data_IF_124274872592
#
_entry.id   IF_124274872592
#
_cell.length_a   1.000
_cell.length_b   1.000
_cell.length_c   1.000
_cell.angle_alpha   90.00
_cell.angle_beta   90.00
_cell.angle_gamma   90.00
#
_symmetry.space_group_name_H-M   'P 1'
#
loop_
_entity.id
_entity.type
_entity.pdbx_description
1 polymer ?
#
# COMPACT_ATOMS: atom_id res chain seq x y z
N UNK A 1 -20.43 19.78 -22.04
CA UNK A 1 -20.76 18.09 -21.65
C UNK A 1 -19.83 17.29 -22.51
N UNK A 2 -19.65 15.90 -22.23
CA UNK A 2 -19.28 15.41 -22.81
C UNK A 2 -20.05 14.30 -23.58
N UNK A 3 -19.78 14.23 -24.87
CA UNK A 3 -20.53 12.99 -25.88
C UNK A 3 -20.31 11.97 -25.45
N UNK A 4 -21.26 11.29 -24.73
CA UNK A 4 -21.75 9.75 -24.61
C UNK A 4 -21.48 8.87 -26.04
N UNK A 5 -21.26 7.47 -26.12
CA UNK A 5 -21.46 6.59 -26.75
C UNK A 5 -21.85 4.78 -26.01
N UNK A 6 -22.96 3.94 -26.80
CA UNK A 6 -22.99 2.65 -26.58
C UNK A 6 -21.58 2.42 -26.82
N UNK A 7 -21.11 1.54 -26.12
CA UNK A 7 -20.03 0.47 -26.25
C UNK A 7 -19.97 -0.43 -27.49
N UNK A 8 -21.54 -0.74 -27.62
CA UNK A 8 -21.63 -1.49 -29.12
C UNK A 8 -21.09 -0.77 -30.18
N UNK A 9 -21.06 1.00 -30.02
CA UNK A 9 -20.57 1.63 -31.47
C UNK A 9 -19.54 2.39 -31.05
N UNK A 10 -18.76 1.52 -30.13
CA UNK A 10 -17.10 1.66 -30.68
C UNK A 10 -15.91 0.48 -31.59
N UNK A 11 -15.61 1.17 -32.44
CA UNK A 11 -14.71 0.45 -33.21
C UNK A 11 -13.73 -0.46 -32.68
N UNK A 12 -13.73 -1.59 -32.96
CA UNK A 12 -12.34 -2.45 -32.56
C UNK A 12 -10.98 -1.55 -32.32
N UNK A 13 -10.61 -0.86 -33.28
CA UNK A 13 -9.56 -0.31 -33.51
C UNK A 13 -9.34 1.35 -32.56
N UNK A 14 -10.60 1.17 -32.04
CA UNK A 14 -10.80 2.49 -30.91
C UNK A 14 -10.25 2.13 -29.44
N UNK A 15 -10.85 0.71 -29.43
CA UNK A 15 -10.05 -0.26 -28.24
C UNK A 15 -8.58 -0.63 -28.10
N UNK A 16 -7.62 0.33 -27.36
CA UNK A 16 -6.17 -0.05 -27.13
C UNK A 16 -6.12 -1.23 -25.70
N UNK A 17 -5.89 -2.20 -25.36
CA UNK A 17 -5.68 -2.93 -24.55
C UNK A 17 -3.98 -2.25 -23.75
N UNK A 18 -4.54 -1.88 -23.01
CA UNK A 18 -2.99 -1.19 -22.28
C UNK A 18 -2.91 -2.38 -20.42
N UNK A 19 -1.51 -2.59 -20.34
CA UNK A 19 -1.06 -3.44 -19.70
C UNK A 19 -0.67 -2.17 -18.09
N UNK A 20 -1.62 -1.56 -17.54
CA UNK A 20 -1.29 -0.68 -16.43
C UNK A 20 -0.74 -1.54 -15.55
N UNK A 21 -0.96 -2.47 -15.10
CA UNK A 21 -0.12 -3.16 -13.75
C UNK A 21 1.37 -3.63 -14.15
N UNK A 22 1.65 -4.47 -15.34
CA UNK A 22 2.84 -4.58 -15.92
C UNK A 22 3.78 -3.56 -15.99
N UNK A 23 3.27 -2.63 -16.41
CA UNK A 23 4.16 -1.20 -16.48
C UNK A 23 4.37 -0.68 -15.06
N UNK A 24 3.65 -0.13 -14.12
CA UNK A 24 3.76 0.01 -12.65
C UNK A 24 4.85 -0.81 -11.89
N UNK A 25 4.48 -1.96 -11.92
CA UNK A 25 5.22 -3.00 -11.21
C UNK A 25 6.47 -2.97 -12.07
N UNK A 26 7.25 -3.01 -13.12
CA UNK A 26 8.36 -2.33 -13.72
C UNK A 26 9.02 -1.29 -13.16
N UNK A 27 8.07 -0.24 -13.12
CA UNK A 27 8.73 0.74 -12.51
C UNK A 27 8.79 1.26 -11.02
N UNK A 28 8.70 0.23 -10.61
CA UNK A 28 9.25 0.25 -9.10
C UNK A 28 10.37 0.13 -8.33
N UNK A 29 10.86 -0.41 -9.74
CA UNK A 29 12.91 -0.76 -8.95
C UNK A 29 13.43 0.94 -9.43
N UNK A 30 12.86 1.99 -9.72
CA UNK A 30 13.07 3.31 -9.80
C UNK A 30 12.83 4.06 -8.63
N UNK A 31 11.88 3.38 -8.23
CA UNK A 31 11.44 4.53 -6.80
C UNK A 31 11.68 3.68 -5.68
N UNK A 32 11.75 2.42 -5.70
CA UNK A 32 12.10 2.07 -4.39
C UNK A 32 13.65 0.92 -4.71
N UNK A 33 14.13 0.76 -3.74
CA UNK A 33 15.52 0.13 -3.66
C UNK A 33 14.93 -1.56 -3.50
N UNK A 34 14.30 -2.43 -4.86
CA UNK A 34 14.15 -3.31 -5.12
C UNK A 34 15.70 -4.77 -4.61
N UNK A 35 17.24 -4.09 -4.96
CA UNK A 35 17.66 -4.79 -4.57
C UNK A 35 17.96 -4.86 -3.13
N UNK A 36 18.04 -4.20 -2.10
CA UNK A 36 18.03 -4.44 -0.59
C UNK A 36 16.81 -5.22 -0.10
N UNK A 37 15.60 -5.31 -0.47
CA UNK A 37 15.10 -5.74 -0.11
C UNK A 37 14.94 -7.52 -0.34
N UNK A 38 15.68 -7.27 -1.49
CA UNK A 38 16.15 -9.07 -2.63
C UNK A 38 16.93 -9.74 -1.35
N UNK A 39 18.28 -8.69 -0.97
CA UNK A 39 18.90 -9.32 0.04
C UNK A 39 18.66 -9.53 1.15
N UNK A 40 17.45 -8.26 1.53
CA UNK A 40 17.35 -8.67 3.17
C UNK A 40 16.23 -9.78 3.34
N UNK A 41 16.17 -10.01 2.05
CA UNK A 41 15.13 -11.00 2.65
C UNK A 41 13.97 -11.39 3.71
N UNK A 42 13.44 -9.84 3.84
CA UNK A 42 12.42 -9.95 5.13
C UNK A 42 11.14 -10.77 4.81
N UNK A 43 10.40 -11.71 5.85
CA UNK A 43 8.95 -12.25 5.60
C UNK A 43 8.27 -11.35 5.79
N UNK A 44 7.63 -10.92 4.29
CA UNK A 44 6.52 -10.15 4.62
C UNK A 44 4.88 -10.60 4.49
N UNK A 45 4.05 -10.24 5.42
CA UNK A 45 2.73 -10.82 5.01
C UNK A 45 2.19 -9.54 4.58
N UNK A 46 0.80 -9.95 3.69
CA UNK A 46 -0.13 -8.84 2.72
C UNK A 46 -1.44 -9.05 2.58
N UNK A 47 -2.40 -8.33 3.41
CA UNK A 47 -3.56 -8.30 3.23
C UNK A 47 -4.11 -7.11 2.26
N UNK A 48 -4.55 -7.56 1.71
CA UNK A 48 -5.24 -6.25 0.19
C UNK A 48 -6.65 -6.00 0.59
N UNK A 49 -7.02 -6.51 1.46
CA UNK A 49 -8.47 -6.19 2.44
C UNK A 49 -9.43 -6.15 1.24
N UNK A 50 -9.39 -7.03 0.55
CA UNK A 50 -9.65 -7.01 -1.01
C UNK A 50 -10.74 -5.98 -2.14
N UNK A 51 -9.59 -5.83 -1.90
CA UNK A 51 -8.99 -4.13 -2.78
C UNK A 51 -8.24 -4.64 -4.26
N UNK A 52 -8.79 -3.31 -4.92
CA UNK A 52 -8.39 -3.36 -6.35
C UNK A 52 -6.81 -3.62 -6.75
N UNK A 53 -5.64 -3.74 -5.88
CA UNK A 53 -4.48 -3.76 -5.90
C UNK A 53 -3.36 -5.73 -5.19
N UNK A 54 -4.87 -6.22 -4.99
CA UNK A 54 -4.82 -7.78 -4.79
C UNK A 54 -3.69 -8.46 -6.06
N UNK A 55 -4.41 -7.54 -7.27
CA UNK A 55 -3.29 -8.75 -8.58
C UNK A 55 -2.02 -7.77 -9.09
N UNK A 56 -1.90 -6.39 -7.95
CA UNK A 56 -0.46 -5.92 -8.15
C UNK A 56 0.55 -6.59 -6.91
N UNK A 57 0.19 -6.84 -6.15
CA UNK A 57 1.27 -7.86 -4.89
C UNK A 57 1.53 -8.97 -5.19
N UNK A 58 0.74 -9.82 -6.13
CA UNK A 58 0.74 -10.81 -6.84
C UNK A 58 2.06 -10.64 -7.99
N UNK A 59 1.68 -9.81 -8.96
CA UNK A 59 3.02 -9.40 -9.47
C UNK A 59 4.33 -9.03 -9.00
N UNK A 60 3.82 -7.88 -8.24
CA UNK A 60 4.83 -7.68 -7.39
C UNK A 60 6.26 -8.88 -6.55
N UNK A 61 5.23 -9.30 -6.28
CA UNK A 61 6.14 -11.27 -5.23
C UNK A 61 6.92 -11.84 -6.43
N UNK A 62 6.05 -12.16 -7.87
CA UNK A 62 6.75 -12.89 -8.32
C UNK A 62 7.70 -11.99 -9.22
N UNK A 63 7.53 -10.72 -10.17
CA UNK A 63 8.61 -10.18 -10.55
C UNK A 63 9.96 -9.69 -9.54
N UNK A 64 9.82 -9.61 -8.42
CA UNK A 64 11.24 -9.31 -7.55
C UNK A 64 11.05 -10.42 -6.87
N UNK A 65 10.68 -11.59 -6.55
CA UNK A 65 10.87 -12.69 -6.28
C UNK A 65 11.00 -12.74 -4.24
N UNK A 66 9.81 -11.92 -4.14
CA UNK A 66 9.98 -11.40 -2.64
C UNK A 66 9.59 -12.53 -1.73
N UNK A 67 10.07 -12.60 -0.67
CA UNK A 67 9.53 -13.22 0.30
C UNK A 67 8.13 -12.95 1.09
N UNK A 68 7.29 -13.27 0.51
CA UNK A 68 5.98 -12.13 0.85
C UNK A 68 4.82 -13.95 0.83
N UNK A 69 4.31 -13.88 1.58
CA UNK A 69 2.56 -14.27 1.62
C UNK A 69 1.85 -13.23 1.38
N UNK A 70 0.86 -13.11 0.88
CA UNK A 70 -0.52 -13.05 0.58
C UNK A 70 -1.86 -13.49 1.41
N UNK A 71 -2.52 -13.35 2.66
CA UNK A 71 -4.00 -13.56 2.45
C UNK A 71 -4.59 -12.99 2.12
N UNK A 72 -6.34 -13.36 1.96
CA UNK A 72 -7.60 -12.95 1.81
C UNK A 72 -7.38 -13.28 0.05
N UNK A 73 -6.49 -13.80 -0.68
CA UNK A 73 -5.88 -14.01 -2.10
C UNK A 73 -6.59 -14.41 -2.76
N UNK A 74 -7.88 -13.95 -2.56
CA UNK A 74 -9.34 -14.01 -3.49
C UNK A 74 -10.17 -12.70 -3.57
N UNK A 75 -10.71 -12.69 -5.32
CA UNK A 75 -11.61 -11.46 -5.11
C UNK A 75 -12.80 -11.85 -4.08
N UNK A 76 -13.61 -11.20 -3.28
CA UNK A 76 -14.42 -11.90 -2.50
C UNK A 76 -14.96 -10.31 -2.26
N UNK A 77 -16.59 -10.27 -3.64
CA UNK A 77 -17.18 -9.37 -3.26
C UNK A 77 -17.94 -8.49 -2.33
N UNK A 78 -17.88 -9.52 -0.90
CA UNK A 78 -18.94 -9.57 0.15
C UNK A 78 -18.45 -9.63 1.01
N UNK A 79 -16.67 -9.53 0.87
CA UNK A 79 -15.80 -9.28 2.10
C UNK A 79 -15.87 -10.00 3.82
N UNK A 80 -16.35 -11.44 2.79
CA UNK A 80 -17.06 -12.33 4.13
C UNK A 80 -15.25 -12.69 5.23
N UNK A 81 -14.34 -12.37 4.53
CA UNK A 81 -13.34 -12.40 5.50
C UNK A 81 -13.18 -11.62 6.76
N UNK A 82 -13.60 -10.40 6.39
CA UNK A 82 -13.37 -9.06 7.06
C UNK A 82 -13.96 -9.43 8.73
N UNK A 83 -13.54 -8.85 9.90
CA UNK A 83 -14.01 -8.77 10.79
C UNK A 83 -14.65 -7.72 10.91
N UNK A 84 -15.96 -7.84 12.29
CA UNK A 84 -16.77 -6.77 11.85
C UNK A 84 -16.10 -5.49 13.49
N UNK A 85 -15.86 -4.41 12.34
CA UNK A 85 -15.45 -3.42 14.03
C UNK A 85 -16.41 -3.05 14.57
N UNK A 86 -15.90 -1.77 15.77
CA UNK A 86 -16.35 -1.46 17.05
C UNK A 86 -18.05 -1.06 17.21
N UNK A 87 -18.10 -0.79 15.74
CA UNK A 87 -19.73 -0.39 15.44
C UNK A 87 -20.47 -1.30 15.19
N UNK A 88 -20.06 -2.91 14.92
CA UNK A 88 -20.74 -3.83 14.02
C UNK A 88 -20.59 -4.01 12.67
N UNK A 89 -19.95 -3.03 11.87
CA UNK A 89 -19.80 -2.57 10.67
C UNK A 89 -18.60 -3.06 10.11
N UNK A 90 -18.70 -3.45 9.04
CA UNK A 90 -17.35 -4.00 8.16
C UNK A 90 -16.71 -2.68 7.60
N UNK A 91 -15.51 -2.63 8.26
CA UNK A 91 -14.85 -1.96 7.34
C UNK A 91 -13.40 -1.84 6.88
N UNK A 92 -12.79 -1.21 5.91
CA UNK A 92 -11.95 -2.10 5.00
C UNK A 92 -10.79 -0.87 5.42
N UNK A 93 -10.69 -0.19 6.53
CA UNK A 93 -9.95 0.78 6.70
C UNK A 93 -8.54 0.32 8.00
N UNK A 94 -7.50 0.15 7.03
CA UNK A 94 -6.10 -0.44 7.38
C UNK A 94 -5.42 0.46 8.38
N UNK A 95 -6.28 1.35 9.09
CA UNK A 95 -5.82 1.91 10.15
C UNK A 95 -6.58 1.53 11.40
N UNK A 96 -7.69 0.91 11.25
CA UNK A 96 -8.29 0.05 12.10
C UNK A 96 -7.70 -1.45 12.48
N UNK A 97 -7.27 -1.60 14.17
CA UNK A 97 -7.16 -2.86 14.07
C UNK A 97 -7.80 -3.93 14.27
N UNK A 98 -9.21 -3.84 14.08
CA UNK A 98 -10.34 -4.57 13.91
C UNK A 98 -10.04 -5.18 12.24
N UNK A 99 -10.00 -4.26 11.05
CA UNK A 99 -9.71 -4.61 9.58
C UNK A 99 -8.57 -5.41 9.88
N UNK A 100 -7.36 -4.88 10.11
CA UNK A 100 -5.95 -5.53 10.52
C UNK A 100 -5.92 -6.49 11.45
N UNK A 101 -7.31 -7.23 12.27
CA UNK A 101 -6.84 -7.96 12.99
C UNK A 101 -6.09 -9.18 12.29
N UNK A 102 -5.86 -10.21 10.98
CA UNK A 102 -5.89 -10.93 10.74
C UNK A 102 -4.21 -11.14 10.49
N UNK A 103 -3.80 -9.87 9.99
CA UNK A 103 -2.35 -9.83 9.98
C UNK A 103 -1.45 -9.24 11.15
N UNK A 104 -2.57 -9.20 12.49
CA UNK A 104 -1.62 -9.07 13.39
C UNK A 104 -1.85 -10.10 14.40
N UNK A 105 -2.65 -11.01 14.40
CA UNK A 105 -2.52 -12.84 14.85
C UNK A 105 -1.40 -13.14 14.11
N UNK A 106 -1.11 -13.06 13.21
CA UNK A 106 0.25 -13.62 12.43
C UNK A 106 1.65 -13.82 12.40
N UNK A 107 1.51 -11.97 12.66
CA UNK A 107 3.05 -11.33 12.88
C UNK A 107 3.72 -11.84 13.29
N UNK A 108 3.59 -12.69 14.29
CA UNK A 108 4.76 -13.34 14.98
C UNK A 108 5.43 -14.39 14.33
N UNK A 109 5.04 -14.34 12.91
CA UNK A 109 5.87 -15.42 12.44
C UNK A 109 6.29 -14.83 11.05
N UNK A 110 6.16 -13.18 11.03
CA UNK A 110 6.82 -12.53 9.78
C UNK A 110 7.33 -11.23 10.47
N UNK A 111 8.29 -10.60 9.81
CA UNK A 111 9.16 -9.60 9.82
C UNK A 111 8.43 -8.04 9.94
N UNK A 112 7.39 -8.33 9.12
CA UNK A 112 6.24 -7.00 8.88
C UNK A 112 5.00 -7.38 7.83
N UNK A 113 3.88 -7.01 8.40
CA UNK A 113 2.51 -7.16 7.98
C UNK A 113 2.41 -5.88 7.00
N UNK A 114 1.56 -5.75 6.11
CA UNK A 114 1.19 -4.86 5.56
C UNK A 114 -0.46 -4.93 4.86
N UNK A 115 -1.14 -3.63 4.96
CA UNK A 115 -2.61 -4.03 4.25
C UNK A 115 -2.98 -2.55 3.76
N UNK A 116 -3.48 -2.32 2.75
CA UNK A 116 -4.13 -1.72 1.92
C UNK A 116 -5.53 -1.60 1.81
N UNK A 117 -6.48 -0.35 2.80
CA UNK A 117 -7.72 -0.59 2.02
C UNK A 117 -7.92 -0.71 0.45
N UNK A 118 -9.63 -0.83 0.11
CA UNK A 118 -9.70 -1.33 -1.48
C UNK A 118 -9.26 -0.46 -2.33
N UNK A 119 -9.33 0.85 -2.45
CA UNK A 119 -9.48 2.11 -3.75
C UNK A 119 -7.58 2.20 -3.79
N UNK A 120 -7.05 1.40 -2.24
CA UNK A 120 -5.51 1.86 -2.53
C UNK A 120 -4.76 3.51 -2.22
N UNK A 121 -5.71 4.22 -1.58
CA UNK A 121 -5.20 5.62 -0.96
C UNK A 121 -4.47 5.25 0.25
N UNK A 122 -4.84 4.30 1.21
CA UNK A 122 -4.56 3.92 2.79
C UNK A 122 -3.42 3.10 2.46
N UNK A 123 -2.61 2.89 3.84
CA UNK A 123 -2.10 1.77 4.45
C UNK A 123 -1.83 1.67 5.76
N UNK A 124 -1.58 0.36 6.46
CA UNK A 124 -1.52 0.19 7.78
C UNK A 124 -0.13 -1.20 7.72
N UNK A 125 0.43 -0.85 8.53
CA UNK A 125 1.75 -1.64 8.79
C UNK A 125 1.79 -2.36 10.17
N UNK A 126 2.20 -3.38 10.29
CA UNK A 126 1.76 -4.31 12.03
C UNK A 126 3.51 -4.50 11.44
N UNK A 127 3.80 -4.63 12.66
CA UNK A 127 5.10 -5.07 13.54
C UNK A 127 4.79 -6.09 14.64
N UNK A 128 6.23 -6.48 15.29
CA UNK A 128 5.79 -7.41 16.55
C UNK A 128 5.41 -6.45 17.81
N UNK A 129 5.66 -5.17 17.53
CA UNK A 129 5.16 -3.96 18.66
C UNK A 129 3.63 -3.62 18.19
N UNK A 130 2.80 -3.90 17.32
CA UNK A 130 1.36 -3.77 16.87
C UNK A 130 1.62 -3.10 15.60
N UNK A 131 0.01 -2.43 15.56
CA UNK A 131 0.16 -1.28 14.15
C UNK A 131 0.89 -0.24 14.74
N UNK A 132 1.87 0.27 13.56
CA UNK A 132 2.25 1.21 13.22
C UNK A 132 1.51 2.95 13.13
N UNK A 133 1.26 3.68 13.87
CA UNK A 133 0.72 4.54 13.12
C UNK A 133 0.77 5.38 12.45
N UNK A 134 0.23 5.52 10.87
CA UNK A 134 0.51 6.17 10.00
C UNK A 134 1.18 7.90 9.88
N UNK A 135 0.66 8.09 10.95
CA UNK A 135 1.56 9.51 11.05
C UNK A 135 3.01 9.28 11.37
N UNK A 136 3.49 8.65 12.21
CA UNK A 136 4.83 8.12 12.27
C UNK A 136 5.31 7.87 11.20
N UNK A 137 5.07 6.60 10.37
CA UNK A 137 5.78 6.33 9.29
C UNK A 137 5.83 7.20 8.25
N UNK A 138 4.56 8.21 8.14
CA UNK A 138 4.80 9.51 7.00
C UNK A 138 5.58 10.20 7.31
N UNK A 139 6.26 10.29 8.69
CA UNK A 139 7.68 11.56 9.34
C UNK A 139 8.97 10.39 8.89
N UNK A 140 8.97 9.15 9.24
CA UNK A 140 9.93 8.15 8.73
C UNK A 140 10.08 8.33 7.15
N UNK A 141 8.55 8.08 6.09
CA UNK A 141 8.99 8.00 4.91
C UNK A 141 9.82 9.11 4.45
N UNK A 142 8.91 10.08 5.01
CA UNK A 142 9.83 11.57 4.54
C UNK A 142 11.35 11.83 4.86
N UNK A 143 12.08 11.31 6.09
CA UNK A 143 13.08 11.31 6.41
C UNK A 143 13.71 10.68 5.75
N UNK A 144 13.35 9.26 5.14
CA UNK A 144 14.02 7.96 4.59
C UNK A 144 14.24 8.56 2.75
N UNK A 145 13.04 9.29 2.37
CA UNK A 145 13.35 9.63 0.55
C UNK A 145 13.99 10.95 0.72
N UNK A 146 13.63 11.99 1.74
CA UNK A 146 15.29 13.02 1.08
C UNK A 146 16.44 12.86 1.62
N UNK A 147 16.54 11.89 2.39
CA UNK A 147 18.03 11.35 2.80
C UNK A 147 18.60 10.94 1.64
N UNK A 148 17.68 9.40 1.34
CA UNK A 148 18.69 8.68 0.27
C UNK A 148 18.46 9.41 -1.02
N UNK A 149 17.45 10.21 -1.29
CA UNK A 149 17.36 10.84 -3.01
C UNK A 149 17.93 12.10 -3.21
N UNK A 150 19.33 12.29 -1.72
CA UNK A 150 19.58 13.85 -1.57
C UNK A 150 18.32 14.85 -2.34
N UNK A 151 17.32 15.39 -1.66
CA UNK A 151 16.68 16.29 -1.72
C UNK A 151 16.68 17.52 -1.10
N UNK A 152 17.38 18.10 -1.55
CA UNK A 152 18.38 19.57 -0.37
C UNK A 152 17.13 20.72 -1.31
N UNK A 153 17.05 20.84 -2.17
CA UNK A 153 15.96 21.69 -3.05
C UNK A 153 14.58 21.56 -3.19
N UNK A 154 13.82 20.84 -2.42
CA UNK A 154 12.26 19.95 -2.64
C UNK A 154 11.93 20.58 -1.11
N UNK A 155 10.53 20.47 -1.21
CA UNK A 155 9.91 21.10 0.03
C UNK A 155 8.69 19.88 0.40
N UNK A 156 8.47 19.66 1.37
CA UNK A 156 7.19 19.09 2.21
C UNK A 156 5.62 19.87 2.22
N UNK A 157 5.14 19.18 1.24
CA UNK A 157 3.51 19.76 1.42
C UNK A 157 2.92 18.70 2.17
N UNK A 158 1.61 19.25 3.08
CA UNK A 158 1.17 18.42 4.05
C UNK A 158 -0.31 19.17 4.32
N UNK A 159 -1.12 18.49 4.51
CA UNK A 159 -2.40 18.62 4.78
C UNK A 159 -2.44 19.43 6.73
N UNK A 160 -3.62 19.65 6.75
CA UNK A 160 -3.60 19.79 8.55
C UNK A 160 -4.18 19.21 8.87
N UNK A 161 -4.82 17.51 8.27
CA UNK A 161 -4.74 16.66 9.51
C UNK A 161 -3.60 15.84 9.40
N UNK A 162 -2.56 16.03 8.92
CA UNK A 162 -1.29 15.34 9.26
C UNK A 162 -0.46 15.77 10.29
N UNK A 163 0.47 14.76 10.60
CA UNK A 163 0.81 15.10 12.69
C UNK A 163 2.12 16.06 11.79
N UNK A 164 2.63 16.98 12.89
CA UNK A 164 3.27 17.68 13.62
C UNK A 164 4.74 17.65 13.35
N UNK A 165 4.62 16.32 13.42
CA UNK A 165 6.48 15.55 13.69
C UNK A 165 7.14 15.60 12.23
N UNK A 166 6.30 16.16 11.03
CA UNK A 166 6.52 16.60 9.33
C UNK A 166 6.90 18.09 9.64
N UNK A 167 6.43 18.81 10.84
CA UNK A 167 7.00 20.26 10.79
C UNK A 167 7.90 20.33 11.34
N UNK A 168 8.41 19.54 12.48
CA UNK A 168 9.64 19.40 13.28
C UNK A 168 10.90 18.75 12.76
N UNK A 169 10.55 17.53 11.79
CA UNK A 169 11.42 17.33 11.15
C UNK A 169 11.88 18.12 10.33
N UNK A 170 11.39 18.74 9.17
CA UNK A 170 11.84 19.66 8.46
C UNK A 170 12.61 20.83 8.66
N UNK A 171 11.61 21.88 9.94
CA UNK A 171 12.48 22.49 10.45
C UNK A 171 14.44 21.99 11.70
N UNK A 172 14.03 20.54 11.36
CA UNK A 172 15.70 20.54 11.91
C UNK A 172 16.36 19.94 10.46
N UNK A 173 15.80 19.82 9.25
CA UNK A 173 16.60 19.58 8.18
C UNK A 173 17.44 20.85 7.58
N UNK A 174 16.36 22.08 7.26
CA UNK A 174 16.65 23.14 7.18
C UNK A 174 18.05 23.75 7.59
#
# INVERSE_FOLDING_TARGET
GFKRISIDNIEPDQQVPYDYKGLYVEELSSIINMEAIQSAKPKVLVNALGGSGLGYWRAIKERYNLNMDIINDEYDPTFSFMTYDHDGKVRMDCSSEYAMADVTKQIGNYDLAVGNDPDYDRYGIVTAEGLISPNAFLTAAADYLFTTRGWTDKGVGKTVVCTTMIDKWAAVKD
#
